data_IF_259634400669
#
_entry.id   IF_259634400669
#
_cell.length_a   1.000
_cell.length_b   1.000
_cell.length_c   1.000
_cell.angle_alpha   90.00
_cell.angle_beta   90.00
_cell.angle_gamma   90.00
#
_symmetry.space_group_name_H-M   'P 1'
#
loop_
_entity.id
_entity.type
_entity.pdbx_description
1 polymer ?
#
# COMPACT_ATOMS: atom_id res chain seq x y z
N UNK A 1 4.47 -13.12 6.79
CA UNK A 1 4.79 -13.22 5.47
C UNK A 1 4.24 -14.03 4.48
N UNK A 2 5.26 -15.48 4.39
CA UNK A 2 4.80 -16.30 3.66
C UNK A 2 3.75 -17.01 3.19
N UNK A 3 2.64 -17.16 4.21
CA UNK A 3 1.53 -17.38 4.54
C UNK A 3 0.71 -16.24 3.19
N UNK A 4 0.61 -15.30 3.90
CA UNK A 4 -0.37 -13.89 3.09
C UNK A 4 0.33 -13.91 1.80
N UNK A 5 1.48 -13.88 0.83
CA UNK A 5 1.88 -14.16 0.53
C UNK A 5 0.96 -15.47 -0.75
N UNK A 6 1.58 -16.56 -0.43
CA UNK A 6 0.63 -17.68 -0.46
C UNK A 6 -0.76 -17.65 -1.04
N UNK A 7 -1.37 -16.59 -0.22
CA UNK A 7 -2.50 -17.10 0.43
C UNK A 7 -3.02 -16.06 -1.10
N UNK A 8 -2.57 -15.37 -1.29
CA UNK A 8 -3.22 -14.46 -2.51
C UNK A 8 -2.32 -15.14 -3.97
N UNK A 9 -1.41 -15.69 -4.22
CA UNK A 9 -0.68 -15.89 -4.90
C UNK A 9 -1.80 -17.45 -5.66
N UNK A 10 -1.48 -17.97 -4.81
CA UNK A 10 -2.80 -18.99 -5.18
C UNK A 10 -4.79 -18.66 -5.82
N UNK A 11 -4.56 -17.23 -5.45
CA UNK A 11 -5.70 -16.96 -5.90
C UNK A 11 -5.25 -15.55 -7.74
N UNK A 12 -4.51 -15.88 -8.10
CA UNK A 12 -4.08 -15.42 -9.38
C UNK A 12 -3.31 -14.01 -9.22
N UNK A 13 -2.83 -13.41 -8.17
CA UNK A 13 -2.06 -12.68 -7.12
C UNK A 13 -0.67 -12.76 -7.91
N UNK A 14 -0.31 -11.81 -8.55
CA UNK A 14 1.70 -11.94 -9.26
C UNK A 14 2.15 -11.27 -7.87
N UNK A 15 2.96 -11.61 -7.05
CA UNK A 15 4.42 -11.05 -6.13
C UNK A 15 4.96 -10.26 -6.67
N UNK A 16 4.50 -9.39 -5.80
CA UNK A 16 5.63 -7.60 -6.12
C UNK A 16 5.84 -7.57 -5.12
N UNK A 17 7.47 -7.28 -5.06
CA UNK A 17 8.25 -6.14 -3.84
C UNK A 17 9.17 -4.94 -4.70
N UNK A 18 8.21 -3.91 -4.69
CA UNK A 18 8.44 -2.93 -4.81
C UNK A 18 9.92 -1.87 -4.43
N UNK A 19 10.50 -1.24 -4.49
CA UNK A 19 11.29 -0.29 -3.75
C UNK A 19 10.89 0.67 -2.53
N UNK A 20 11.77 0.71 -1.57
CA UNK A 20 11.37 1.15 -0.66
C UNK A 20 11.08 2.70 -0.37
N UNK A 21 11.59 3.53 -1.03
CA UNK A 21 11.79 4.93 -1.70
C UNK A 21 11.21 5.30 -2.90
N UNK A 22 10.04 6.53 -3.24
CA UNK A 22 9.87 7.03 -4.44
C UNK A 22 10.65 8.37 -4.73
N UNK A 23 11.06 8.79 -5.79
CA UNK A 23 11.84 10.13 -6.09
C UNK A 23 10.11 11.18 -5.71
N UNK A 24 10.61 12.32 -4.92
CA UNK A 24 9.67 13.41 -5.20
C UNK A 24 8.86 13.76 -6.05
N UNK A 25 8.81 13.90 -7.40
CA UNK A 25 7.60 14.03 -8.09
C UNK A 25 6.88 12.67 -8.18
N UNK A 26 7.02 11.64 -7.94
CA UNK A 26 6.44 10.60 -8.40
C UNK A 26 5.58 9.90 -7.18
N UNK A 27 5.80 10.14 -5.85
CA UNK A 27 5.55 10.32 -4.29
C UNK A 27 4.41 11.47 -4.37
N UNK A 28 4.86 12.21 -4.85
CA UNK A 28 3.83 13.51 -4.87
C UNK A 28 2.04 13.66 -6.21
N UNK A 29 2.25 12.10 -6.94
CA UNK A 29 0.89 11.65 -7.51
C UNK A 29 0.07 10.54 -7.02
N UNK A 30 1.06 9.78 -6.03
CA UNK A 30 0.67 8.45 -5.23
C UNK A 30 0.20 8.76 -3.84
N UNK A 31 0.37 9.90 -2.81
CA UNK A 31 0.27 10.37 -1.76
C UNK A 31 -0.47 11.40 -1.87
N UNK A 32 -1.26 11.49 -0.54
CA UNK A 32 -2.12 12.74 -0.63
C UNK A 32 -1.13 13.59 -0.20
N UNK A 33 -1.40 15.10 -0.01
CA UNK A 33 -1.05 16.20 0.80
C UNK A 33 -0.41 15.57 2.14
N UNK A 34 -1.24 16.13 2.90
CA UNK A 34 -1.08 15.82 4.06
C UNK A 34 -0.47 14.72 4.42
N UNK A 35 -0.10 13.59 3.73
CA UNK A 35 1.07 12.58 4.38
C UNK A 35 2.05 13.10 4.06
N UNK A 36 2.77 14.14 3.33
CA UNK A 36 3.90 14.81 3.38
C UNK A 36 4.50 15.17 4.88
N UNK A 37 3.43 15.85 5.29
CA UNK A 37 3.61 16.71 6.69
C UNK A 37 3.94 15.45 7.58
N UNK A 38 2.57 14.82 8.13
CA UNK A 38 2.57 13.92 9.10
C UNK A 38 3.14 11.79 8.88
N UNK A 39 3.10 11.93 7.60
CA UNK A 39 3.17 10.26 7.26
C UNK A 39 4.78 10.29 7.23
N UNK A 40 5.19 10.92 5.61
CA UNK A 40 5.90 10.66 5.15
C UNK A 40 7.57 11.02 5.46
N UNK A 41 8.77 9.83 5.47
CA UNK A 41 10.40 10.10 5.85
C UNK A 41 10.65 10.51 4.26
N UNK A 42 11.46 11.64 4.54
CA UNK A 42 11.72 12.60 3.39
C UNK A 42 13.39 12.28 3.94
N UNK A 43 14.40 11.30 2.31
CA UNK A 43 15.56 11.42 2.22
C UNK A 43 16.01 12.68 1.82
N UNK A 44 16.87 13.49 2.09
CA UNK A 44 17.84 13.97 1.24
C UNK A 44 19.00 14.13 0.93
N UNK A 45 18.85 14.51 -0.48
CA UNK A 45 19.88 13.39 -1.34
C UNK A 45 21.40 14.48 -1.60
N UNK A 46 20.64 15.67 -1.80
CA UNK A 46 21.49 16.84 -1.71
C UNK A 46 20.69 18.15 -0.89
N UNK A 47 21.56 19.43 -0.29
CA UNK A 47 21.06 20.24 0.65
C UNK A 47 20.77 21.14 -0.39
N UNK A 48 22.18 21.05 -1.77
CA UNK A 48 20.90 22.42 -2.51
C UNK A 48 20.54 21.91 -3.86
N UNK A 49 20.33 20.51 -3.84
CA UNK A 49 18.88 20.29 -5.00
C UNK A 49 18.28 19.23 -4.31
N UNK A 50 17.11 19.82 -3.69
CA UNK A 50 15.61 19.60 -3.02
C UNK A 50 14.71 18.79 -4.30
N UNK A 51 15.27 18.98 -5.46
CA UNK A 51 14.28 17.89 -6.43
C UNK A 51 14.88 16.50 -6.77
N UNK A 52 15.80 16.45 -5.92
CA UNK A 52 16.72 15.54 -5.85
C UNK A 52 16.35 13.93 -4.89
N UNK A 53 15.77 15.04 -3.78
CA UNK A 53 14.43 14.54 -2.89
C UNK A 53 13.92 13.27 -3.14
N UNK A 54 13.84 12.03 -2.09
CA UNK A 54 13.23 11.03 -2.15
C UNK A 54 12.32 10.67 -0.83
N UNK A 55 11.46 9.89 -1.09
CA UNK A 55 10.60 9.72 0.31
C UNK A 55 10.87 8.27 0.80
N UNK A 56 10.98 7.65 1.88
CA UNK A 56 10.24 6.57 2.13
C UNK A 56 8.57 6.18 2.00
N UNK A 57 8.67 5.27 1.50
CA UNK A 57 6.96 4.49 1.11
C UNK A 57 6.00 4.20 2.51
N UNK A 58 4.99 4.81 2.60
CA UNK A 58 4.29 4.37 3.79
C UNK A 58 3.02 2.84 3.66
N UNK A 59 3.25 2.90 2.05
CA UNK A 59 2.63 1.52 1.98
C UNK A 59 3.24 1.15 0.46
N UNK A 60 3.17 -0.57 0.47
CA UNK A 60 3.59 -0.70 -1.37
C UNK A 60 2.66 -0.07 -1.85
N UNK A 61 1.83 0.29 -1.91
CA UNK A 61 0.39 0.67 -3.04
C UNK A 61 0.74 2.01 -3.66
N UNK A 62 2.04 3.00 -2.78
CA UNK A 62 2.61 4.40 -3.84
C UNK A 62 2.91 3.48 -4.70
N UNK A 63 4.61 2.57 -4.72
CA UNK A 63 5.09 2.77 -5.87
C UNK A 63 4.34 1.49 -7.30
N UNK A 64 3.68 0.75 -6.87
CA UNK A 64 2.42 -0.17 -7.29
C UNK A 64 1.56 0.63 -8.29
N UNK A 65 1.10 1.55 -7.65
CA UNK A 65 0.21 2.48 -8.39
C UNK A 65 1.09 3.11 -9.43
N UNK A 66 2.25 4.00 -9.05
CA UNK A 66 3.17 4.70 -10.19
C UNK A 66 4.24 3.41 -11.29
N UNK A 67 3.74 2.40 -10.97
CA UNK A 67 4.64 0.81 -11.87
C UNK A 67 3.89 0.89 -13.12
N UNK A 68 2.76 1.41 -13.55
CA UNK A 68 2.42 1.26 -14.73
C UNK A 68 2.50 2.68 -15.39
N UNK A 69 3.09 3.90 -14.80
CA UNK A 69 2.97 5.00 -15.43
C UNK A 69 3.56 5.09 -16.76
N UNK A 70 2.71 5.95 -18.08
CA UNK A 70 2.91 5.52 -19.19
C UNK A 70 2.62 5.10 -20.04
N UNK A 71 2.56 3.44 -19.42
CA UNK A 71 1.63 2.18 -19.92
C UNK A 71 0.50 2.55 -20.82
N UNK A 72 0.21 1.88 -21.83
CA UNK A 72 -0.81 1.51 -22.32
C UNK A 72 -1.04 -0.16 -22.10
N UNK A 73 -1.96 -0.21 -21.34
CA UNK A 73 -2.31 -1.70 -20.84
C UNK A 73 -3.70 -2.24 -21.62
N UNK A 74 -3.81 -3.23 -22.29
CA UNK A 74 -5.07 -3.84 -23.00
C UNK A 74 -6.03 -4.52 -22.41
N UNK A 75 -7.53 -4.36 -22.68
CA UNK A 75 -8.09 -4.93 -21.90
C UNK A 75 -8.30 -6.30 -21.16
N UNK A 76 -7.89 -7.03 -22.45
CA UNK A 76 -7.42 -8.52 -22.36
C UNK A 76 -6.90 -8.56 -21.18
N UNK A 77 -5.57 -7.90 -20.50
CA UNK A 77 -5.28 -8.11 -19.46
C UNK A 77 -5.41 -7.52 -18.32
N UNK A 78 -6.60 -7.29 -18.18
CA UNK A 78 -7.52 -7.09 -17.05
C UNK A 78 -8.34 -7.77 -16.44
N UNK A 79 -8.71 -8.44 -14.52
CA UNK A 79 -7.81 -7.73 -14.09
C UNK A 79 -6.55 -7.79 -13.81
N UNK A 80 -5.73 -7.20 -13.45
CA UNK A 80 -4.19 -7.41 -13.20
C UNK A 80 -4.34 -7.23 -11.60
N UNK A 81 -3.40 -8.28 -10.92
CA UNK A 81 -3.52 -8.56 -9.48
C UNK A 81 -2.00 -8.68 -9.08
N UNK A 82 -1.61 -7.55 -7.81
CA UNK A 82 -0.73 -7.76 -7.28
C UNK A 82 -0.38 -7.52 -5.71
N UNK A 83 -0.04 -8.69 -5.52
CA UNK A 83 0.26 -8.81 -4.00
C UNK A 83 1.80 -8.23 -3.24
N UNK A 84 1.84 -7.21 -3.12
CA UNK A 84 2.68 -6.57 -2.43
C UNK A 84 3.04 -6.59 -1.51
N UNK A 85 4.79 -6.97 -1.35
CA UNK A 85 5.24 -7.24 -0.26
C UNK A 85 6.45 -5.80 -0.20
N UNK A 86 6.58 -5.28 1.66
CA UNK A 86 7.47 -4.20 1.46
C UNK A 86 7.41 -4.26 3.28
N UNK A 87 8.54 -3.26 3.50
CA UNK A 87 8.20 -2.56 5.13
C UNK A 87 7.87 -1.35 4.28
N UNK A 88 7.20 -1.02 5.08
CA UNK A 88 6.31 0.56 5.65
C UNK A 88 6.83 1.37 6.46
N UNK A 89 7.48 2.29 5.98
CA UNK A 89 7.62 3.55 7.09
C UNK A 89 6.61 4.60 7.16
N UNK A 90 6.17 4.44 8.46
CA UNK A 90 5.67 5.92 9.06
C UNK A 90 5.81 6.86 10.25
N UNK A 91 5.99 8.24 9.98
CA UNK A 91 6.30 8.68 11.07
C UNK A 91 5.43 9.05 12.47
N UNK A 92 4.15 8.96 12.09
CA UNK A 92 2.78 8.98 13.14
C UNK A 92 3.03 9.93 13.81
N UNK A 93 3.45 11.20 13.01
CA UNK A 93 3.57 12.35 13.64
C UNK A 93 1.45 12.59 14.07
N UNK A 94 1.49 13.79 15.52
CA UNK A 94 -0.18 13.67 15.74
C UNK A 94 -0.46 12.60 16.21
N UNK A 95 0.27 11.30 16.55
CA UNK A 95 0.07 10.55 17.74
C UNK A 95 0.38 9.97 19.12
N UNK A 96 1.05 11.52 19.74
CA UNK A 96 1.30 11.30 20.98
C UNK A 96 0.66 10.91 21.98
N UNK A 97 1.05 9.79 22.63
CA UNK A 97 0.72 9.59 23.98
C UNK A 97 -0.59 8.14 23.78
N UNK A 98 -0.27 8.22 22.05
CA UNK A 98 -1.30 6.79 21.94
C UNK A 98 -0.90 5.71 21.32
N UNK A 99 -1.14 4.68 21.64
CA UNK A 99 -0.78 3.12 21.89
C UNK A 99 0.87 2.57 21.75
N UNK A 100 1.68 3.75 22.55
CA UNK A 100 2.96 3.77 22.95
C UNK A 100 3.73 2.65 23.57
N UNK A 101 2.83 1.49 23.76
CA UNK A 101 3.62 0.22 24.27
C UNK A 101 2.94 -0.85 23.52
N UNK A 102 4.34 -1.86 22.77
CA UNK A 102 4.47 -2.88 22.00
C UNK A 102 4.59 -2.67 20.60
N UNK A 103 4.09 -3.42 19.63
CA UNK A 103 4.08 -3.20 18.29
C UNK A 103 2.88 -2.76 17.43
N UNK A 104 1.50 -2.10 18.34
CA UNK A 104 0.66 -1.97 17.36
C UNK A 104 0.89 -0.49 16.25
N UNK A 105 1.25 0.31 16.96
CA UNK A 105 1.87 1.55 16.52
C UNK A 105 3.63 1.81 16.28
N UNK A 106 3.90 1.92 15.49
CA UNK A 106 5.38 2.01 15.17
C UNK A 106 6.06 2.47 14.00
N UNK A 107 6.98 2.71 13.70
CA UNK A 107 7.21 3.53 12.70
C UNK A 107 7.89 2.76 11.65
N UNK A 108 7.93 1.56 11.43
CA UNK A 108 8.53 0.38 10.62
C UNK A 108 7.58 -0.66 10.85
N UNK A 109 7.26 -0.82 9.73
CA UNK A 109 6.42 -2.59 10.00
C UNK A 109 6.59 -3.07 8.24
N UNK A 110 6.33 -4.48 8.56
CA UNK A 110 6.14 -5.19 7.68
C UNK A 110 4.33 -5.22 6.65
N UNK A 111 3.89 -5.25 5.24
CA UNK A 111 2.89 -5.39 5.11
C UNK A 111 2.97 -6.52 3.65
N UNK A 112 1.92 -7.25 3.77
CA UNK A 112 1.53 -7.61 2.51
C UNK A 112 -0.23 -6.83 1.85
N UNK A 113 0.04 -6.73 0.94
CA UNK A 113 -1.15 -5.39 0.28
C UNK A 113 -1.61 -6.10 -1.12
N UNK A 114 -2.76 -6.39 -1.14
CA UNK A 114 -3.91 -6.39 -2.38
C UNK A 114 -3.30 -4.90 -3.24
N UNK A 115 -3.10 -5.23 -4.58
CA UNK A 115 -3.04 -4.17 -5.42
C UNK A 115 -4.04 -4.24 -6.96
N UNK A 116 -5.03 -3.95 -7.38
CA UNK A 116 -5.61 -4.49 -8.49
C UNK A 116 -6.14 -3.25 -9.05
N UNK A 117 -5.45 -3.47 -10.64
CA UNK A 117 -6.00 -2.84 -11.70
C UNK A 117 -7.09 -3.31 -12.46
N UNK A 118 -7.91 -2.80 -12.83
CA UNK A 118 -9.13 -3.25 -13.51
C UNK A 118 -9.78 -2.40 -14.71
N UNK A 119 -10.94 -2.86 -15.22
CA UNK A 119 -11.77 -2.00 -15.88
C UNK A 119 -12.60 -0.91 -15.04
N UNK A 120 -12.70 -0.10 -15.33
CA UNK A 120 -13.62 1.49 -14.31
C UNK A 120 -15.39 0.84 -14.41
N UNK A 121 -15.77 0.15 -14.62
CA UNK A 121 -16.98 -0.80 -15.33
C UNK A 121 -16.99 -2.04 -13.85
N UNK A 122 -15.97 -2.74 -13.02
CA UNK A 122 -15.39 -3.38 -12.57
C UNK A 122 -15.02 -3.27 -11.43
N UNK A 123 -14.68 -1.81 -11.00
CA UNK A 123 -13.61 -1.67 -9.99
C UNK A 123 -14.76 -1.92 -8.46
N UNK A 124 -15.88 -1.88 -8.69
CA UNK A 124 -17.04 -2.01 -7.27
C UNK A 124 -16.92 -4.18 -6.87
N UNK A 125 -16.98 -4.53 -8.43
CA UNK A 125 -17.01 -6.06 -8.29
C UNK A 125 -15.24 -6.39 -7.34
N UNK A 126 -14.54 -5.82 -7.48
CA UNK A 126 -12.86 -5.94 -7.43
C UNK A 126 -12.87 -5.54 -5.91
N UNK A 127 -13.67 -4.63 -5.71
CA UNK A 127 -13.31 -3.69 -4.22
C UNK A 127 -13.91 -4.73 -3.42
N UNK A 128 -15.18 -5.43 -3.59
CA UNK A 128 -15.56 -6.71 -2.85
C UNK A 128 -14.77 -7.58 -2.90
N UNK A 129 -14.58 -8.26 -3.67
CA UNK A 129 -13.47 -9.40 -3.97
C UNK A 129 -12.30 -9.16 -3.17
N UNK A 130 -11.53 -8.19 -3.08
CA UNK A 130 -10.65 -7.82 -2.48
C UNK A 130 -10.95 -7.68 -0.88
N UNK A 131 -12.10 -7.23 -0.47
CA UNK A 131 -12.23 -7.41 1.20
C UNK A 131 -13.27 -8.70 1.30
N UNK A 132 -13.53 -9.70 0.19
CA UNK A 132 -14.12 -11.28 0.86
C UNK A 132 -12.81 -11.68 1.06
N UNK A 133 -11.27 -11.43 0.36
CA UNK A 133 -10.56 -12.43 0.13
C UNK A 133 -9.63 -11.90 1.51
N UNK A 134 -9.43 -10.54 2.39
CA UNK A 134 -9.14 -9.81 3.50
C UNK A 134 -9.73 -11.12 4.47
N UNK A 135 -11.51 -10.60 4.45
CA UNK A 135 -12.34 -11.68 5.81
C UNK A 135 -11.46 -13.34 5.36
N UNK A 136 -11.74 -13.92 4.57
CA UNK A 136 -11.03 -14.98 4.38
C UNK A 136 -9.95 -15.48 5.26
N UNK A 137 -8.66 -14.48 4.70
CA UNK A 137 -7.57 -14.61 5.43
C UNK A 137 -7.73 -14.25 6.54
N UNK A 138 -7.88 -13.60 7.54
CA UNK A 138 -8.31 -13.74 9.13
C UNK A 138 -8.74 -14.62 9.57
N UNK A 139 -10.64 -15.59 8.46
CA UNK A 139 -10.87 -17.03 9.21
C UNK A 139 -10.00 -17.71 9.05
N UNK A 140 -8.96 -17.75 7.94
CA UNK A 140 -7.92 -18.68 7.82
C UNK A 140 -7.27 -18.76 9.25
N UNK A 141 -7.01 -17.64 10.10
CA UNK A 141 -6.35 -17.34 11.01
C UNK A 141 -6.76 -17.88 12.82
N UNK A 142 -8.33 -18.01 12.73
CA UNK A 142 -9.50 -17.86 13.28
C UNK A 142 -9.33 -16.69 13.96
N UNK A 143 -8.84 -15.54 13.61
CA UNK A 143 -9.50 -14.26 14.14
C UNK A 143 -10.44 -13.55 13.98
N UNK A 144 -10.81 -13.32 15.28
CA UNK A 144 -12.28 -12.85 15.08
C UNK A 144 -12.22 -11.50 14.60
N UNK A 145 -12.86 -10.91 13.95
CA UNK A 145 -13.08 -9.43 12.66
C UNK A 145 -14.54 -9.29 12.98
N UNK A 146 -14.76 -7.64 12.44
CA UNK A 146 -15.90 -6.92 11.90
C UNK A 146 -15.41 -6.02 10.94
N UNK A 147 -16.24 -6.22 9.76
CA UNK A 147 -16.35 -5.07 8.82
C UNK A 147 -17.02 -4.12 8.60
N UNK A 148 -16.43 -3.05 8.64
CA UNK A 148 -17.00 -1.46 8.78
C UNK A 148 -16.65 -0.40 7.79
N UNK A 149 -17.74 0.23 7.36
CA UNK A 149 -17.74 1.71 5.65
C UNK A 149 -17.11 2.08 7.08
N UNK A 150 -16.12 2.77 6.37
CA UNK A 150 -15.75 4.71 6.70
C UNK A 150 -16.78 5.75 6.18
N UNK A 151 -17.04 6.59 7.17
CA UNK A 151 -17.61 7.68 7.10
C UNK A 151 -16.57 8.69 5.94
N UNK A 152 -17.17 9.38 4.81
CA UNK A 152 -16.77 10.45 4.11
C UNK A 152 -16.43 11.82 5.12
N UNK A 153 -15.43 11.67 6.16
CA UNK A 153 -15.10 12.62 7.30
C UNK A 153 -13.82 12.53 6.95
#
# INVERSE_FOLDING_TARGET
INYGLAFLSLRGYTALQPPFFMKKELMGKTAELADYDDVLYKIIEDKDQPELDKYLIATSEQPISAFHKGQNIDKKDFPIRYVGTSSCFRREAGSSGRDIRGIFRVHQFEKIEQFVLTEPGKSWEEQENMIAMCGEFYQSLGIPYRTVAIVSG
#
